data_IF_505613749005
#
_entry.id   IF_505613749005
#
_cell.length_a   1.000
_cell.length_b   1.000
_cell.length_c   1.000
_cell.angle_alpha   90.00
_cell.angle_beta   90.00
_cell.angle_gamma   90.00
#
_symmetry.space_group_name_H-M   'P 1'
#
loop_
_entity.id
_entity.type
_entity.pdbx_description
1 polymer ?
#
# COMPACT_ATOMS: atom_id res chain seq x y z
N UNK A 1 19.43 4.73 -18.55
CA UNK A 1 19.25 3.73 -17.67
C UNK A 1 18.11 4.56 -16.42
N UNK A 2 18.70 5.36 -15.47
CA UNK A 2 18.35 6.35 -13.91
C UNK A 2 17.31 6.91 -14.62
N UNK A 3 17.31 7.92 -15.34
CA UNK A 3 16.22 8.81 -16.15
C UNK A 3 15.04 8.27 -16.50
N UNK A 4 15.12 7.05 -17.21
CA UNK A 4 14.54 6.37 -17.90
C UNK A 4 13.23 6.01 -16.66
N UNK A 5 13.65 5.17 -15.90
CA UNK A 5 13.40 4.96 -14.64
C UNK A 5 12.70 5.81 -13.44
N UNK A 6 13.39 7.22 -13.38
CA UNK A 6 12.39 8.27 -12.62
C UNK A 6 11.30 8.65 -13.55
N UNK A 7 11.31 8.39 -15.17
CA UNK A 7 10.18 9.02 -16.15
C UNK A 7 8.98 7.73 -15.88
N UNK A 8 9.72 6.49 -15.83
CA UNK A 8 8.22 5.58 -15.81
C UNK A 8 8.02 5.77 -14.56
N UNK A 9 8.22 6.02 -13.15
CA UNK A 9 7.74 6.08 -12.28
C UNK A 9 6.97 7.10 -11.92
N UNK A 10 7.58 8.64 -12.37
CA UNK A 10 6.25 9.44 -12.60
C UNK A 10 5.34 9.80 -12.96
N UNK A 11 5.30 9.31 -14.36
CA UNK A 11 3.58 8.84 -15.26
C UNK A 11 3.15 7.93 -14.68
N UNK A 12 3.72 6.83 -14.28
CA UNK A 12 2.92 5.18 -13.09
C UNK A 12 2.58 6.14 -12.09
N UNK A 13 3.33 7.07 -11.38
CA UNK A 13 2.63 7.75 -9.96
C UNK A 13 1.50 8.83 -10.63
N UNK A 14 1.31 9.66 -11.75
CA UNK A 14 0.62 10.42 -12.28
C UNK A 14 -0.82 9.72 -12.90
N UNK A 15 -0.46 8.48 -12.99
CA UNK A 15 -1.28 7.85 -13.11
C UNK A 15 -2.36 7.21 -12.04
N UNK A 16 -1.89 6.93 -11.28
CA UNK A 16 -2.21 6.39 -10.02
C UNK A 16 -3.26 7.93 -9.47
N UNK A 17 -2.63 8.99 -9.14
CA UNK A 17 -3.09 10.14 -8.58
C UNK A 17 -4.30 10.53 -10.04
N UNK A 18 -4.41 10.47 -10.73
CA UNK A 18 -5.31 10.87 -11.62
C UNK A 18 -5.88 9.44 -12.12
N UNK A 19 -6.14 8.71 -11.22
CA UNK A 19 -7.38 7.68 -11.27
C UNK A 19 -9.33 8.09 -12.06
N UNK A 20 -9.28 9.25 -11.14
CA UNK A 20 -10.58 9.67 -11.59
C UNK A 20 -10.50 9.92 -12.92
N UNK A 21 -10.17 10.92 -13.69
CA UNK A 21 -10.40 11.12 -15.05
C UNK A 21 -9.89 10.61 -16.26
N UNK A 22 -8.69 9.71 -15.89
CA UNK A 22 -8.09 8.63 -16.75
C UNK A 22 -9.09 7.60 -16.52
N UNK A 23 -9.85 7.21 -15.92
CA UNK A 23 -10.82 5.72 -15.23
C UNK A 23 -10.19 4.47 -15.22
N UNK A 24 -8.89 4.19 -14.80
CA UNK A 24 -7.70 3.45 -14.73
C UNK A 24 -7.71 2.99 -13.26
N UNK A 25 -8.17 1.74 -13.26
CA UNK A 25 -8.15 1.68 -11.39
C UNK A 25 -6.78 1.78 -10.78
N UNK A 26 -6.52 2.14 -9.74
CA UNK A 26 -5.56 2.71 -9.30
C UNK A 26 -4.22 1.74 -9.12
N UNK A 27 -5.06 -0.10 -8.31
CA UNK A 27 -3.82 -0.80 -8.34
C UNK A 27 -3.74 -1.17 -9.87
N UNK A 28 -4.39 -1.79 -10.55
CA UNK A 28 -3.66 -2.01 -11.86
C UNK A 28 -2.73 -0.87 -12.01
N UNK A 29 -2.40 0.33 -12.26
CA UNK A 29 -1.66 1.22 -12.34
C UNK A 29 -0.50 1.76 -11.65
N UNK A 30 -0.81 1.13 -10.56
CA UNK A 30 0.15 0.79 -9.17
C UNK A 30 1.01 -0.43 -9.15
N UNK A 31 0.42 -1.69 -9.94
CA UNK A 31 1.37 -2.71 -10.35
C UNK A 31 1.44 -2.33 -11.66
N UNK A 32 1.58 -2.06 -12.95
CA UNK A 32 2.15 -1.73 -13.74
C UNK A 32 3.26 -1.20 -13.92
N UNK A 33 3.17 0.43 -13.23
CA UNK A 33 4.11 1.03 -12.37
C UNK A 33 5.54 0.29 -11.85
N UNK A 34 4.98 -0.81 -10.88
CA UNK A 34 5.83 -1.52 -10.03
C UNK A 34 6.71 -2.81 -10.77
N UNK A 35 5.99 -3.22 -12.09
CA UNK A 35 6.53 -4.28 -12.80
C UNK A 35 7.48 -3.71 -13.43
N UNK A 36 7.35 -2.45 -14.30
CA UNK A 36 8.19 -1.78 -15.27
C UNK A 36 9.05 -0.91 -14.81
N UNK A 37 8.84 -0.65 -13.05
CA UNK A 37 10.36 -0.14 -12.94
C UNK A 37 11.30 -1.47 -12.24
N UNK A 38 10.73 -2.18 -11.67
CA UNK A 38 11.71 -3.18 -11.47
C UNK A 38 11.85 -4.03 -12.67
N UNK A 39 11.69 -4.36 -13.42
CA UNK A 39 11.97 -4.53 -14.70
C UNK A 39 13.03 -3.27 -15.28
N UNK A 40 12.52 -1.88 -15.77
CA UNK A 40 14.15 -1.10 -15.72
C UNK A 40 15.28 -1.34 -14.87
N UNK A 41 14.97 -1.66 -14.01
CA UNK A 41 15.90 -1.60 -12.53
C UNK A 41 16.59 -3.01 -12.78
N UNK A 42 16.48 -4.17 -13.57
CA UNK A 42 17.18 -5.20 -13.76
C UNK A 42 17.99 -5.24 -14.96
N UNK A 43 17.31 -4.57 -16.13
CA UNK A 43 17.87 -4.54 -17.18
C UNK A 43 18.83 -3.70 -17.30
N UNK A 44 18.76 -2.28 -16.10
CA UNK A 44 19.76 -1.31 -15.62
C UNK A 44 20.78 -1.01 -15.00
N UNK A 45 20.55 -2.86 -13.99
CA UNK A 45 21.29 -2.64 -12.85
C UNK A 45 22.94 -2.66 -12.45
N UNK A 46 23.18 -2.64 -13.91
CA UNK A 46 24.69 -1.97 -13.38
C UNK A 46 25.33 -0.83 -13.75
N UNK A 47 24.38 -0.10 -14.41
CA UNK A 47 24.22 1.92 -15.09
C UNK A 47 23.65 2.51 -13.35
N UNK A 48 22.59 1.48 -13.02
CA UNK A 48 21.63 2.31 -11.74
C UNK A 48 22.22 2.38 -10.48
N UNK A 49 23.18 0.82 -10.68
CA UNK A 49 23.51 0.80 -8.90
C UNK A 49 24.76 0.76 -8.48
N UNK A 50 26.24 0.98 -9.50
CA UNK A 50 27.21 1.20 -9.69
C UNK A 50 28.03 2.29 -8.30
N UNK A 51 26.91 2.67 -7.18
CA UNK A 51 27.27 3.14 -6.13
C UNK A 51 26.92 2.02 -4.96
N UNK A 52 26.04 1.28 -5.03
CA UNK A 52 26.29 0.02 -3.95
C UNK A 52 27.13 -0.64 -4.19
N UNK A 53 28.61 -0.36 -4.04
CA UNK A 53 29.09 -1.52 -4.51
C UNK A 53 30.86 -0.95 -4.36
N UNK A 54 30.98 -0.35 -3.35
CA UNK A 54 32.30 0.21 -3.27
C UNK A 54 33.34 -1.34 -2.15
N UNK A 55 33.69 -2.08 -2.61
CA UNK A 55 34.65 -3.18 -2.22
C UNK A 55 34.08 -4.73 -2.88
N UNK A 56 33.70 -5.19 -3.31
CA UNK A 56 33.08 -6.85 -3.32
C UNK A 56 33.86 -7.20 -4.89
N UNK A 57 35.18 -7.32 -4.98
CA UNK A 57 35.54 -8.22 -6.34
C UNK A 57 35.37 -9.18 -6.37
N UNK A 58 33.90 -9.89 -5.85
CA UNK A 58 33.75 -11.41 -6.37
C UNK A 58 32.82 -10.38 -6.97
N UNK A 59 32.07 -11.35 -8.81
CA UNK A 59 31.30 -11.21 -9.62
C UNK A 59 29.77 -11.66 -9.00
N UNK A 60 29.79 -11.20 -8.35
CA UNK A 60 27.72 -11.00 -7.44
C UNK A 60 27.12 -10.00 -8.99
N UNK A 61 26.42 -10.83 -9.67
CA UNK A 61 25.74 -10.92 -10.85
C UNK A 61 25.02 -9.44 -9.96
N UNK A 62 24.94 -8.06 -10.13
CA UNK A 62 23.77 -7.67 -10.22
C UNK A 62 22.57 -7.92 -10.15
N UNK A 63 22.32 -8.59 -11.26
CA UNK A 63 20.14 -9.09 -10.94
C UNK A 63 20.26 -10.01 -9.65
N UNK A 64 21.26 -10.82 -9.11
CA UNK A 64 20.91 -11.66 -8.04
C UNK A 64 21.05 -10.49 -6.77
N UNK A 65 21.59 -9.75 -6.86
CA UNK A 65 20.82 -8.39 -5.58
C UNK A 65 19.25 -8.12 -5.69
N UNK A 66 19.42 -7.40 -7.28
CA UNK A 66 17.91 -6.69 -7.29
C UNK A 66 16.84 -8.15 -7.43
N UNK A 67 16.90 -9.29 -7.23
CA UNK A 67 15.88 -10.45 -7.24
C UNK A 67 15.92 -10.68 -5.73
N UNK A 68 17.11 -10.57 -4.93
CA UNK A 68 17.16 -10.98 -3.95
C UNK A 68 16.09 -9.60 -3.39
N UNK A 69 16.53 -8.74 -3.13
CA UNK A 69 15.38 -7.27 -2.58
C UNK A 69 14.54 -7.49 -3.17
N UNK A 70 14.17 -7.82 -4.52
CA UNK A 70 12.32 -8.06 -4.45
C UNK A 70 11.77 -8.77 -3.99
N UNK A 71 12.46 -10.16 -3.84
CA UNK A 71 11.57 -11.18 -3.13
C UNK A 71 11.15 -10.78 -1.49
N UNK A 72 12.53 -10.15 -1.04
CA UNK A 72 12.45 -9.18 0.15
C UNK A 72 11.46 -8.29 0.21
N UNK A 73 11.13 -7.34 -0.51
CA UNK A 73 9.95 -6.41 -0.47
C UNK A 73 8.49 -7.16 -0.54
N UNK A 74 8.70 -7.94 -1.96
CA UNK A 74 7.05 -8.91 -2.30
C UNK A 74 6.80 -9.80 -0.99
N UNK A 75 7.75 -10.13 -0.31
CA UNK A 75 7.91 -10.83 0.99
C UNK A 75 7.03 -10.15 2.08
N UNK A 76 7.31 -9.09 2.66
CA UNK A 76 6.82 -8.39 3.46
C UNK A 76 5.49 -7.77 3.21
N UNK A 77 5.15 -7.51 1.71
CA UNK A 77 4.08 -6.71 1.02
C UNK A 77 2.45 -7.79 1.09
N UNK A 78 3.31 -8.92 0.91
CA UNK A 78 2.41 -9.26 0.85
C UNK A 78 1.64 -10.20 2.27
N UNK A 79 2.35 -10.22 3.19
CA UNK A 79 1.99 -10.70 4.42
C UNK A 79 1.25 -9.76 5.35
N UNK A 80 1.69 -8.28 4.62
CA UNK A 80 0.69 -6.98 4.91
C UNK A 80 -1.20 -7.36 4.58
N UNK A 81 -0.83 -7.14 2.77
CA UNK A 81 -1.88 -8.23 2.31
C UNK A 81 -2.97 -9.25 2.38
N UNK A 82 -2.32 -9.96 3.16
CA UNK A 82 -2.52 -11.61 3.53
C UNK A 82 -3.38 -10.82 4.81
N UNK A 83 -2.68 -10.25 5.85
CA UNK A 83 -3.09 -10.07 7.06
C UNK A 83 -4.43 -8.91 6.66
N UNK A 84 -4.01 -8.05 6.10
CA UNK A 84 -5.49 -6.80 5.71
C UNK A 84 -7.03 -7.84 5.16
N UNK A 85 -6.47 -8.63 4.16
CA UNK A 85 -7.21 -9.68 3.27
C UNK A 85 -8.50 -9.85 4.30
N UNK A 86 -7.64 -10.72 5.83
CA UNK A 86 -8.38 -11.45 6.63
C UNK A 86 -8.88 -10.38 7.36
N UNK A 87 -8.36 -9.24 7.81
CA UNK A 87 -8.60 -8.24 8.65
C UNK A 87 -10.17 -7.80 8.11
N UNK A 88 -9.54 -7.45 7.18
CA UNK A 88 -10.95 -6.34 6.11
C UNK A 88 -12.17 -7.37 6.33
N UNK A 89 -12.11 -8.65 5.69
CA UNK A 89 -13.01 -9.66 5.70
C UNK A 89 -13.77 -10.07 7.09
N UNK A 90 -13.08 -9.95 8.34
CA UNK A 90 -13.63 -10.25 9.67
C UNK A 90 -14.79 -9.03 9.94
N UNK A 91 -14.22 -7.78 9.53
CA UNK A 91 -14.54 -6.73 9.58
C UNK A 91 -15.80 -6.28 9.25
N UNK A 92 -15.79 -6.40 7.34
CA UNK A 92 -17.28 -6.87 6.78
C UNK A 92 -18.53 -7.70 6.97
N UNK A 93 -17.93 -9.00 7.68
CA UNK A 93 -18.77 -10.24 7.81
C UNK A 93 -19.22 -9.29 9.59
N UNK A 94 -18.85 -8.96 10.38
CA UNK A 94 -19.29 -8.38 11.23
C UNK A 94 -20.44 -7.28 11.22
N UNK A 95 -19.89 -6.24 10.26
CA UNK A 95 -20.87 -5.28 9.71
C UNK A 95 -21.97 -5.76 8.91
N UNK A 96 -21.21 -6.86 7.60
CA UNK A 96 -22.96 -7.46 7.07
C UNK A 96 -23.84 -8.06 8.13
N UNK A 97 -23.82 -8.29 9.49
CA UNK A 97 -24.56 -9.00 10.62
C UNK A 97 -24.88 -7.84 12.02
N UNK A 98 -24.83 -6.55 11.16
CA UNK A 98 -25.06 -5.13 11.94
C UNK A 98 -24.27 -5.09 13.29
N UNK A 99 -23.22 -5.89 13.21
CA UNK A 99 -22.32 -5.64 14.35
C UNK A 99 -21.88 -4.26 14.94
N UNK A 100 -21.76 -3.38 14.38
CA UNK A 100 -21.57 -2.25 14.62
C UNK A 100 -22.88 -1.21 14.84
N UNK A 101 -23.88 -2.19 14.68
CA UNK A 101 -25.26 -0.76 14.67
C UNK A 101 -25.37 -0.31 16.02
N UNK A 102 -25.09 -1.39 16.93
CA UNK A 102 -25.33 -0.47 18.46
C UNK A 102 -24.60 0.65 18.52
N UNK A 103 -23.24 1.08 17.90
CA UNK A 103 -22.35 1.65 18.83
C UNK A 103 -22.73 2.84 17.83
N UNK A 104 -23.55 2.94 16.69
CA UNK A 104 -23.81 3.85 15.43
C UNK A 104 -25.44 4.33 16.34
N UNK A 105 -26.55 3.51 16.27
CA UNK A 105 -27.60 3.50 16.91
C UNK A 105 -27.65 5.04 18.16
N UNK A 106 -26.35 4.59 19.04
CA UNK A 106 -26.16 5.56 20.36
C UNK A 106 -25.70 6.65 19.61
N UNK A 107 -25.02 6.69 18.74
CA UNK A 107 -24.80 8.53 18.12
C UNK A 107 -25.91 9.53 17.67
N UNK A 108 -26.36 10.02 18.55
CA UNK A 108 -27.35 11.07 17.95
C UNK A 108 -26.94 12.54 18.06
N UNK A 109 -26.09 12.84 17.73
CA UNK A 109 -25.29 14.32 17.57
C UNK A 109 -25.74 14.82 16.07
N UNK A 110 -26.06 16.05 15.93
CA UNK A 110 -26.20 16.49 14.93
C UNK A 110 -25.37 17.80 14.35
N UNK A 111 -24.18 17.88 15.97
CA UNK A 111 -23.26 19.01 15.91
C UNK A 111 -21.98 18.22 15.23
N UNK A 112 -21.11 18.83 13.71
CA UNK A 112 -20.33 18.11 13.07
C UNK A 112 -19.02 18.46 14.33
N UNK A 113 -18.97 19.14 14.99
CA UNK A 113 -17.91 19.47 15.71
C UNK A 113 -17.68 18.19 16.94
N UNK A 114 -19.19 18.07 17.26
CA UNK A 114 -19.22 17.10 18.74
C UNK A 114 -19.10 15.65 18.11
N UNK A 115 -19.75 15.14 16.70
CA UNK A 115 -19.89 14.29 16.30
C UNK A 115 -18.31 13.91 15.95
N UNK A 116 -17.36 14.42 15.31
CA UNK A 116 -16.17 14.58 15.36
C UNK A 116 -15.18 13.63 16.50
N UNK A 117 -15.79 14.52 17.40
CA UNK A 117 -14.94 14.04 19.13
C UNK A 117 -15.40 12.82 19.13
N UNK A 118 -16.73 12.21 18.74
CA UNK A 118 -17.25 11.21 19.85
C UNK A 118 -16.23 9.77 18.45
N UNK A 119 -16.23 10.37 17.24
CA UNK A 119 -16.14 9.33 15.48
C UNK A 119 -14.45 9.18 16.29
N UNK A 120 -13.72 9.95 16.94
CA UNK A 120 -12.49 10.37 16.79
C UNK A 120 -11.92 9.21 18.27
N UNK A 121 -12.61 9.58 19.13
CA UNK A 121 -12.35 8.72 20.58
C UNK A 121 -13.22 7.34 20.52
N UNK A 122 -13.77 7.11 19.60
CA UNK A 122 -14.24 5.46 19.21
C UNK A 122 -13.79 4.96 18.72
N UNK A 123 -12.88 5.34 17.41
CA UNK A 123 -12.52 4.98 16.34
C UNK A 123 -10.97 4.53 17.19
N UNK A 124 -10.45 5.84 17.91
CA UNK A 124 -8.94 5.51 18.95
C UNK A 124 -9.11 4.05 19.86
N UNK A 125 -10.33 3.98 20.22
CA UNK A 125 -10.85 2.72 21.01
C UNK A 125 -10.94 1.55 20.46
N UNK A 126 -11.74 1.51 18.99
CA UNK A 126 -11.57 0.50 18.09
C UNK A 126 -10.52 -0.02 17.45
N UNK A 127 -9.75 0.79 17.20
CA UNK A 127 -8.12 0.50 16.61
C UNK A 127 -7.61 -0.13 17.05
N UNK A 128 -7.92 -0.83 18.14
CA UNK A 128 -6.98 -1.51 19.96
C UNK A 128 -7.37 -2.57 19.62
N UNK A 129 -8.84 -3.00 18.71
CA UNK A 129 -9.41 -4.15 18.62
C UNK A 129 -8.97 -4.52 16.96
N UNK A 130 -9.64 -3.75 15.85
CA UNK A 130 -9.53 -3.79 14.59
C UNK A 130 -7.68 -2.93 14.06
N UNK A 131 -7.94 -3.19 12.82
CA UNK A 131 -6.55 -2.76 12.12
C UNK A 131 -6.89 -1.70 12.28
N UNK A 132 -5.74 -0.53 11.41
CA UNK A 132 -5.95 0.81 11.29
C UNK A 132 -6.74 1.14 10.09
N UNK A 133 -6.16 0.61 8.83
CA UNK A 133 -7.30 0.79 7.85
C UNK A 133 -8.31 0.55 8.38
N UNK A 134 -8.93 -0.85 8.62
CA UNK A 134 -10.13 -1.51 8.67
C UNK A 134 -11.18 -0.69 9.71
N UNK A 135 -10.46 0.08 10.54
CA UNK A 135 -11.57 0.72 11.42
C UNK A 135 -12.18 2.06 10.85
N UNK A 136 -11.60 2.12 9.23
CA UNK A 136 -11.98 3.04 8.84
C UNK A 136 -13.81 2.59 8.46
N UNK A 137 -13.93 1.52 8.12
CA UNK A 137 -15.14 1.54 7.98
C UNK A 137 -16.41 1.30 8.64
N UNK A 138 -16.10 1.38 10.00
CA UNK A 138 -16.81 1.67 11.05
C UNK A 138 -17.21 3.09 11.45
#
# INVERSE_FOLDING_TARGET
>A
MYALMAVVFVLGYLCIAFEHPLKIDKAAAAILTAVLSWTVLILGADSILPLLQPGSHDPIDSSTVVVTELRHHLGEISEILFFLLGAMTIVELIDSHEGFKAVTDRIQTRKRVHLLWIIGFLTFFLSAALDNLTTTIV
#
